data_IF_199329475338
#
_entry.id   IF_199329475338
#
_cell.length_a   1.000
_cell.length_b   1.000
_cell.length_c   1.000
_cell.angle_alpha   90.00
_cell.angle_beta   90.00
_cell.angle_gamma   90.00
#
_symmetry.space_group_name_H-M   'P 1'
#
loop_
_entity.id
_entity.type
_entity.pdbx_description
1 polymer ?
#
# COMPACT_ATOMS: atom_id res chain seq x y z
N UNK A 1 -1.78 27.48 4.30
CA UNK A 1 -1.25 27.37 5.52
C UNK A 1 -1.37 25.77 5.91
N UNK A 2 -2.86 25.71 6.40
CA UNK A 2 -3.45 24.46 6.98
C UNK A 2 -3.84 23.40 5.40
N UNK A 3 -3.81 23.78 4.01
CA UNK A 3 -3.92 22.91 2.90
C UNK A 3 -2.54 22.34 2.93
N UNK A 4 -1.36 23.28 3.22
CA UNK A 4 -0.39 22.44 2.65
C UNK A 4 0.54 21.53 4.03
N UNK A 5 -0.01 22.24 5.27
CA UNK A 5 0.07 20.69 6.30
C UNK A 5 -0.48 19.45 5.81
N UNK A 6 -2.09 19.63 5.25
CA UNK A 6 -2.95 18.55 4.83
C UNK A 6 -2.12 17.52 4.32
N UNK A 7 -1.98 18.66 2.90
CA UNK A 7 -0.90 17.53 2.01
C UNK A 7 -0.01 17.04 2.09
N UNK A 8 0.96 17.73 2.96
CA UNK A 8 2.12 17.60 3.28
C UNK A 8 2.21 16.18 4.22
N UNK A 9 1.56 16.27 5.08
CA UNK A 9 1.29 14.86 5.64
C UNK A 9 0.51 13.49 4.81
N UNK A 10 0.02 13.83 3.89
CA UNK A 10 -1.13 12.90 3.51
C UNK A 10 -0.17 11.77 2.53
N UNK A 11 1.26 12.93 1.60
CA UNK A 11 2.23 12.48 0.89
C UNK A 11 2.97 12.01 1.34
N UNK A 12 3.57 12.52 2.55
CA UNK A 12 4.29 12.23 3.49
C UNK A 12 4.28 10.61 3.92
N UNK A 13 2.94 10.47 4.68
CA UNK A 13 2.77 9.28 4.88
C UNK A 13 2.16 8.38 4.04
N UNK A 14 2.05 8.63 2.46
CA UNK A 14 2.02 8.23 1.51
C UNK A 14 3.29 7.54 0.86
N UNK A 15 4.36 8.20 0.72
CA UNK A 15 5.66 8.02 0.50
C UNK A 15 6.11 6.85 1.42
N UNK A 16 6.07 7.51 3.19
CA UNK A 16 6.32 6.51 3.97
C UNK A 16 5.71 4.96 3.89
N UNK A 17 4.53 5.00 3.41
CA UNK A 17 3.62 3.72 3.31
C UNK A 17 4.08 3.05 2.35
N UNK A 18 5.01 3.46 1.07
CA UNK A 18 5.37 2.40 0.08
C UNK A 18 5.95 1.28 0.47
N UNK A 19 7.39 1.41 0.90
CA UNK A 19 7.96 0.42 1.66
C UNK A 19 7.44 -0.24 2.73
N UNK A 20 6.97 0.38 3.59
CA UNK A 20 6.62 -0.19 4.99
C UNK A 20 5.37 -0.75 4.61
N UNK A 21 4.51 -0.71 3.92
CA UNK A 21 2.90 -0.86 3.51
C UNK A 21 2.08 -1.12 5.16
N UNK A 22 1.67 -2.47 5.62
CA UNK A 22 1.03 -2.38 6.34
C UNK A 22 1.86 -1.83 7.86
N UNK A 23 3.37 -1.90 8.10
CA UNK A 23 3.86 -1.30 8.92
C UNK A 23 3.85 -0.25 9.38
N UNK A 24 3.52 0.56 8.16
CA UNK A 24 3.33 2.24 8.46
C UNK A 24 1.80 2.63 9.42
N UNK A 25 0.98 1.59 9.32
CA UNK A 25 0.02 1.39 9.74
C UNK A 25 0.00 1.95 11.43
N UNK A 26 0.77 1.34 12.05
CA UNK A 26 1.13 1.29 13.26
C UNK A 26 1.91 2.26 13.76
N UNK A 27 2.99 2.68 12.65
CA UNK A 27 3.37 3.94 13.15
C UNK A 27 2.17 5.18 13.24
N UNK A 28 2.11 4.93 12.12
CA UNK A 28 0.74 6.32 11.82
C UNK A 28 -0.07 6.48 12.71
N UNK A 29 -0.41 5.18 13.75
CA UNK A 29 -2.06 5.22 14.66
C UNK A 29 -1.09 5.55 15.70
N UNK A 30 0.19 4.99 16.28
CA UNK A 30 0.52 5.86 17.31
C UNK A 30 1.08 7.10 17.58
N UNK A 31 1.10 7.67 16.26
CA UNK A 31 1.68 9.25 15.98
C UNK A 31 0.30 9.88 16.18
N UNK A 32 -0.79 9.46 15.61
CA UNK A 32 -1.91 10.40 15.75
C UNK A 32 -2.90 10.09 17.52
N UNK A 33 -2.52 8.66 17.87
CA UNK A 33 -2.97 8.67 19.14
C UNK A 33 -1.99 9.35 20.02
N UNK A 34 -0.67 9.84 20.46
CA UNK A 34 0.09 10.48 21.02
C UNK A 34 -0.33 12.55 20.57
N UNK A 35 -0.62 12.29 19.47
CA UNK A 35 -1.09 13.80 19.22
C UNK A 35 -2.69 13.99 19.64
N UNK A 36 -3.88 13.31 19.88
CA UNK A 36 -4.94 13.48 20.46
C UNK A 36 -4.51 13.14 22.26
N UNK A 37 -3.46 12.58 22.65
CA UNK A 37 -3.44 12.91 23.90
C UNK A 37 -2.98 14.46 24.48
N UNK A 38 -1.97 14.58 23.70
CA UNK A 38 -1.38 16.12 23.65
C UNK A 38 -2.12 17.37 23.45
N UNK A 39 -2.77 16.84 22.61
CA UNK A 39 -4.40 18.03 21.29
C UNK A 39 -5.05 18.22 22.46
N UNK A 40 -5.79 17.08 22.13
CA UNK A 40 -7.34 17.15 22.30
C UNK A 40 -8.12 16.37 21.26
N UNK A 41 -9.00 16.79 21.06
CA UNK A 41 -10.31 16.28 19.37
C UNK A 41 -10.35 17.89 19.00
N UNK A 42 -9.84 18.79 18.17
CA UNK A 42 -9.74 19.54 17.98
C UNK A 42 -9.78 19.25 15.73
N UNK A 43 -10.40 20.28 15.59
CA UNK A 43 -9.98 19.99 14.19
C UNK A 43 -8.75 20.17 13.27
N UNK A 44 -7.93 20.67 14.04
CA UNK A 44 -6.18 20.47 13.66
C UNK A 44 -6.13 19.04 13.48
N UNK A 45 -6.28 18.28 14.87
CA UNK A 45 -6.19 17.09 15.27
C UNK A 45 -6.50 15.65 14.11
N UNK A 46 -8.04 16.17 13.77
CA UNK A 46 -8.63 15.25 13.11
C UNK A 46 -8.31 15.49 11.51
N UNK A 47 -7.69 16.37 11.10
CA UNK A 47 -7.63 16.80 9.78
C UNK A 47 -5.70 16.09 9.37
N UNK A 48 -5.45 16.31 10.55
CA UNK A 48 -3.97 15.36 10.45
C UNK A 48 -4.11 14.06 10.21
N UNK A 49 -4.91 13.47 11.42
CA UNK A 49 -5.28 12.07 11.15
C UNK A 49 -5.88 11.73 9.91
N UNK A 50 -7.08 12.23 9.22
CA UNK A 50 -8.01 12.35 7.97
C UNK A 50 -6.77 11.96 6.78
N UNK A 51 -5.37 12.94 6.88
CA UNK A 51 -4.00 13.11 5.90
C UNK A 51 -4.21 12.03 6.15
N UNK A 52 -3.23 11.60 6.95
CA UNK A 52 -2.65 10.24 7.44
C UNK A 52 -3.21 9.00 6.81
N UNK A 53 -4.20 8.68 7.57
CA UNK A 53 -5.41 7.88 6.88
C UNK A 53 -5.54 7.20 5.18
N UNK A 54 -5.56 9.42 4.69
CA UNK A 54 -5.54 8.85 2.79
C UNK A 54 -4.64 8.85 2.56
N UNK A 55 -3.62 9.39 3.18
CA UNK A 55 -2.22 9.07 2.83
C UNK A 55 -1.70 7.51 2.83
N UNK A 56 -1.99 6.79 3.87
CA UNK A 56 -1.96 5.46 3.31
C UNK A 56 -2.66 4.90 3.20
N UNK A 57 -4.14 5.32 2.80
CA UNK A 57 -4.87 4.73 1.87
C UNK A 57 -4.94 4.66 0.27
N UNK A 58 -3.98 5.59 -0.04
CA UNK A 58 -3.34 5.72 -1.60
C UNK A 58 -2.08 5.29 -1.95
N UNK A 59 -1.37 5.05 -0.69
CA UNK A 59 -0.40 4.12 -1.23
C UNK A 59 0.15 2.99 -1.51
N UNK A 60 -1.30 1.85 -2.05
CA UNK A 60 -0.79 0.62 -2.36
C UNK A 60 -1.30 0.92 -3.82
N UNK A 61 -1.61 2.24 -4.49
CA UNK A 61 -2.37 2.31 -5.64
C UNK A 61 -1.21 2.52 -6.77
N UNK A 62 -0.32 3.56 -5.52
CA UNK A 62 1.06 3.96 -6.28
C UNK A 62 2.30 3.47 -5.94
N UNK A 63 2.14 2.51 -5.62
CA UNK A 63 3.37 1.34 -5.53
C UNK A 63 3.90 0.80 -6.00
N UNK A 64 4.96 0.67 -6.89
CA UNK A 64 5.58 -0.88 -7.15
C UNK A 64 5.66 -2.03 -6.47
N UNK A 65 5.74 -1.67 -5.17
CA UNK A 65 6.00 -2.53 -3.99
C UNK A 65 4.83 -2.46 -3.12
N UNK A 66 3.97 -2.38 -3.38
CA UNK A 66 2.56 -2.98 -2.98
C UNK A 66 2.06 -4.60 -2.87
N UNK A 67 1.59 -5.06 -1.76
CA UNK A 67 1.35 -6.06 -2.30
C UNK A 67 -0.38 -6.35 -2.72
N UNK A 68 -0.79 -5.55 -3.03
CA UNK A 68 -1.98 -4.93 -3.76
C UNK A 68 -1.37 -5.33 -5.57
N UNK A 69 -0.69 -4.37 -5.83
CA UNK A 69 -0.40 -4.57 -7.07
C UNK A 69 0.41 -5.86 -7.83
N UNK A 70 1.22 -6.60 -6.87
CA UNK A 70 1.42 -7.86 -6.89
C UNK A 70 0.35 -8.82 -7.03
N UNK A 71 -0.51 -8.90 -5.95
CA UNK A 71 -1.37 -9.27 -5.67
C UNK A 71 -2.67 -9.55 -7.23
N UNK A 72 -2.83 -8.21 -7.91
CA UNK A 72 -3.32 -7.84 -8.93
C UNK A 72 -2.95 -8.51 -10.35
N UNK A 73 -1.43 -8.26 -10.10
CA UNK A 73 -0.76 -8.98 -11.65
C UNK A 73 -0.74 -10.43 -11.17
N UNK A 74 -1.03 -11.13 -10.11
CA UNK A 74 -0.80 -12.42 -10.07
C UNK A 74 -2.35 -12.99 -9.94
N UNK A 75 -2.92 -12.35 -10.32
CA UNK A 75 -4.53 -12.91 -10.20
C UNK A 75 -4.93 -12.56 -11.59
N UNK A 76 -4.32 -11.74 -12.09
CA UNK A 76 -4.74 -11.10 -13.34
C UNK A 76 -3.66 -11.27 -14.33
N UNK A 77 -2.90 -12.50 -15.22
CA UNK A 77 -1.79 -12.89 -15.37
C UNK A 77 -1.85 -11.58 -16.78
N UNK A 78 -2.80 -11.36 -17.64
CA UNK A 78 -2.59 -10.88 -18.51
C UNK A 78 -2.00 -8.91 -18.60
N UNK A 79 -2.38 -9.00 -17.53
CA UNK A 79 -2.39 -7.33 -16.81
C UNK A 79 -0.32 -7.12 -16.41
N UNK A 80 -0.09 -6.11 -17.46
CA UNK A 80 1.49 -5.82 -17.01
C UNK A 80 1.27 -4.78 -15.34
N UNK A 81 2.48 -5.14 -14.79
CA UNK A 81 2.45 -4.26 -13.92
C UNK A 81 2.61 -2.82 -14.48
N UNK A 82 2.99 -2.79 -14.50
CA UNK A 82 3.25 -1.02 -15.45
C UNK A 82 2.61 -0.40 -15.93
N UNK A 83 1.92 -1.04 -16.74
CA UNK A 83 0.32 -0.75 -17.00
C UNK A 83 -0.87 -0.27 -16.00
N UNK A 84 -1.02 -0.99 -14.88
CA UNK A 84 -2.03 -0.88 -13.88
C UNK A 84 -1.39 0.07 -12.44
N UNK A 85 0.51 0.61 -12.76
CA UNK A 85 1.03 1.46 -11.94
C UNK A 85 0.21 2.89 -12.89
N UNK A 86 0.47 2.92 -14.25
CA UNK A 86 0.34 4.23 -14.82
C UNK A 86 -1.14 4.55 -14.62
N UNK A 87 -2.37 3.31 -14.80
CA UNK A 87 -3.27 3.96 -14.56
C UNK A 87 -4.02 4.01 -13.23
N UNK A 88 -3.21 3.77 -12.28
CA UNK A 88 -3.81 3.96 -10.99
C UNK A 88 -2.82 5.22 -9.87
N UNK A 89 -1.80 5.06 -10.27
CA UNK A 89 -1.07 6.97 -9.70
C UNK A 89 -1.95 8.23 -10.11
N UNK A 90 -2.58 8.34 -11.42
CA UNK A 90 -3.83 9.36 -11.48
C UNK A 90 -5.13 9.44 -10.67
N UNK A 91 -5.40 8.12 -9.97
CA UNK A 91 -5.94 7.61 -9.15
C UNK A 91 -5.95 8.19 -8.01
N UNK A 92 -4.29 7.32 -7.49
CA UNK A 92 -4.11 8.04 -5.96
C UNK A 92 -3.95 9.43 -5.59
N UNK A 93 -3.41 10.21 -6.79
CA UNK A 93 -3.11 11.37 -7.34
C UNK A 93 -4.70 12.23 -6.70
N UNK A 94 -5.83 11.75 -7.75
CA UNK A 94 -7.03 12.29 -7.65
C UNK A 94 -7.98 12.37 -5.98
N UNK A 95 -7.64 11.01 -5.21
CA UNK A 95 -8.05 10.82 -3.95
C UNK A 95 -7.16 11.73 -3.12
N UNK A 96 -6.21 12.09 -3.36
CA UNK A 96 -5.41 12.57 -2.42
C UNK A 96 -5.50 14.28 -2.36
N UNK A 97 -6.36 14.88 -3.80
CA UNK A 97 -6.50 16.13 -3.76
C UNK A 97 -7.81 16.22 -3.30
N UNK A 98 -8.66 15.49 -3.91
CA UNK A 98 -10.16 15.65 -3.31
C UNK A 98 -10.32 15.60 -1.72
N UNK A 99 -9.45 14.76 -1.13
CA UNK A 99 -9.23 14.77 0.18
C UNK A 99 -9.08 15.70 1.27
N UNK A 100 -8.70 17.03 -0.05
CA UNK A 100 -8.24 18.57 0.54
C UNK A 100 -10.06 19.28 0.54
N UNK A 101 -10.81 18.96 0.06
CA UNK A 101 -11.92 19.47 0.31
C UNK A 101 -12.93 19.44 1.10
N UNK A 102 -12.56 18.06 1.98
CA UNK A 102 -13.38 17.32 2.64
C UNK A 102 -12.83 17.68 4.39
N UNK A 103 -11.75 18.58 4.10
CA UNK A 103 -11.31 18.66 5.89
C UNK A 103 -11.65 19.44 6.50
N UNK A 104 -12.28 19.68 7.60
CA UNK A 104 -12.70 20.64 8.59
C UNK A 104 -11.78 22.19 8.52
N UNK A 105 -12.70 23.14 8.80
CA UNK A 105 -12.45 24.32 8.52
C UNK A 105 -12.09 24.52 9.95
N UNK A 106 -10.42 24.68 10.21
CA UNK A 106 -9.50 24.84 11.52
C UNK A 106 -10.19 26.30 11.90
N UNK A 107 -11.01 26.68 13.09
CA UNK A 107 -11.09 27.96 13.26
C UNK A 107 -10.54 28.38 14.94
N UNK A 108 -9.86 29.44 14.70
CA UNK A 108 -8.67 29.40 15.88
C UNK A 108 -7.01 29.02 15.91
N UNK A 109 -6.58 30.43 16.05
CA UNK A 109 -4.87 29.55 16.02
C UNK A 109 -5.41 28.56 17.29
N UNK A 110 -5.30 26.90 16.36
CA UNK A 110 -4.21 25.95 16.53
C UNK A 110 -2.61 26.13 17.10
N UNK A 111 -2.95 25.15 18.61
CA UNK A 111 -1.93 25.10 19.63
C UNK A 111 -0.36 24.95 17.98
N UNK A 112 0.11 25.43 17.72
CA UNK A 112 1.25 25.02 16.87
C UNK A 112 1.67 23.71 16.74
N UNK A 113 1.33 22.87 16.37
CA UNK A 113 2.40 21.33 16.33
C UNK A 113 3.60 22.53 16.36
N UNK A 114 4.18 22.71 17.11
CA UNK A 114 5.32 23.07 17.42
C UNK A 114 6.36 22.29 16.84
N UNK A 115 6.35 22.24 15.34
CA UNK A 115 7.87 22.04 14.54
C UNK A 115 8.36 22.76 15.38
N UNK A 116 9.12 22.15 16.56
CA UNK A 116 10.38 22.89 17.09
C UNK A 116 11.20 23.65 16.25
N UNK A 117 11.43 24.90 16.30
CA UNK A 117 12.15 25.93 15.76
C UNK A 117 13.13 25.20 15.19
N UNK A 118 13.05 24.37 14.18
CA UNK A 118 14.09 23.58 13.54
C UNK A 118 15.31 24.31 13.47
N UNK A 119 16.49 24.75 13.54
CA UNK A 119 17.22 25.43 13.08
C UNK A 119 18.18 25.03 11.51
N UNK A 120 17.92 25.88 11.26
CA UNK A 120 18.28 24.88 9.40
C UNK A 120 19.40 24.39 9.35
N UNK A 121 20.37 23.92 10.29
CA UNK A 121 21.57 22.65 10.53
C UNK A 121 20.56 21.53 10.81
N UNK A 122 19.78 21.58 11.61
CA UNK A 122 19.16 20.04 11.49
C UNK A 122 17.88 19.78 10.61
N UNK A 123 17.08 20.57 9.67
CA UNK A 123 16.66 20.52 8.68
C UNK A 123 17.80 19.68 7.59
N UNK A 124 19.13 19.62 7.34
CA UNK A 124 19.85 19.07 6.36
C UNK A 124 20.22 17.62 7.10
N UNK A 125 20.10 17.49 8.54
CA UNK A 125 19.61 16.39 9.13
C UNK A 125 19.11 15.50 9.39
N UNK A 126 17.72 16.03 8.92
CA UNK A 126 16.38 15.30 9.22
C UNK A 126 15.71 14.86 7.56
N UNK A 127 16.97 16.24 6.27
CA UNK A 127 16.51 15.06 4.76
C UNK A 127 17.44 14.09 4.65
N UNK A 128 18.73 13.50 5.37
CA UNK A 128 19.44 12.70 5.36
C UNK A 128 18.79 11.12 5.32
N UNK A 129 18.67 10.81 6.42
CA UNK A 129 17.15 9.28 6.04
C UNK A 129 15.96 9.52 5.58
N UNK A 130 15.77 10.78 4.97
CA UNK A 130 14.58 10.69 3.66
C UNK A 130 15.03 10.47 2.44
N UNK A 131 16.60 10.65 2.33
CA UNK A 131 16.96 10.59 0.89
C UNK A 131 17.52 8.43 0.97
N UNK A 132 17.75 8.33 2.05
CA UNK A 132 18.18 7.36 2.00
C UNK A 132 16.98 6.23 2.02
N UNK A 133 16.03 6.49 2.92
CA UNK A 133 14.79 5.85 2.55
C UNK A 133 14.06 5.55 1.28
N UNK A 134 14.11 6.66 0.05
CA UNK A 134 13.64 6.95 -1.21
C UNK A 134 14.59 6.47 -2.17
N UNK A 135 15.72 6.18 -1.74
CA UNK A 135 16.89 5.33 -2.18
C UNK A 135 16.84 4.02 -2.33
N UNK A 136 16.45 4.03 -1.07
CA UNK A 136 16.25 2.17 -0.95
C UNK A 136 15.47 2.03 -1.54
N UNK A 137 13.96 2.38 -1.79
CA UNK A 137 12.75 2.28 -2.36
C UNK A 137 12.93 2.09 -3.93
N UNK A 138 13.36 3.09 -4.19
CA UNK A 138 13.49 2.94 -5.77
C UNK A 138 14.99 2.01 -6.18
N UNK A 139 15.45 1.35 -5.36
CA UNK A 139 16.92 0.35 -5.83
C UNK A 139 16.02 -0.33 -5.73
N UNK A 140 15.27 -0.65 -4.62
CA UNK A 140 14.31 -2.40 -4.73
C UNK A 140 13.50 -2.21 -6.07
N UNK A 141 12.99 -1.11 -6.54
CA UNK A 141 11.79 -1.05 -7.27
C UNK A 141 12.51 -1.05 -8.70
N UNK A 142 13.47 -0.55 -9.23
CA UNK A 142 14.71 -0.66 -10.13
C UNK A 142 14.98 -2.25 -10.09
N UNK A 143 15.55 -2.74 -9.06
CA UNK A 143 16.02 -4.35 -9.10
C UNK A 143 15.03 -5.11 -9.13
N UNK A 144 13.83 -4.55 -8.74
CA UNK A 144 12.56 -6.18 -9.36
C UNK A 144 11.64 -5.58 -10.54
N UNK A 145 12.35 -4.14 -11.12
CA UNK A 145 11.62 -4.51 -12.99
C UNK A 145 12.74 -5.10 -13.72
N UNK A 146 14.48 -4.85 -13.38
CA UNK A 146 15.08 -5.68 -13.68
C UNK A 146 14.78 -6.94 -13.98
N UNK A 147 14.79 -7.86 -12.92
CA UNK A 147 14.79 -8.83 -12.79
C UNK A 147 13.49 -9.79 -13.18
N UNK A 148 12.08 -8.88 -13.07
CA UNK A 148 10.98 -9.24 -14.09
C UNK A 148 11.19 -8.86 -15.70
N UNK A 149 11.48 -7.70 -15.65
CA UNK A 149 12.25 -7.40 -17.89
C UNK A 149 13.33 -8.49 -17.85
N UNK A 150 14.31 -8.72 -17.66
CA UNK A 150 15.47 -9.36 -18.04
C UNK A 150 15.80 -10.50 -18.15
N UNK A 151 15.56 -11.18 -16.30
CA UNK A 151 15.02 -12.32 -15.79
C UNK A 151 14.33 -13.07 -16.24
N UNK A 152 12.92 -12.49 -16.57
CA UNK A 152 11.74 -13.30 -16.86
C UNK A 152 11.02 -13.93 -15.60
N UNK A 153 11.32 -13.26 -14.64
CA UNK A 153 10.79 -13.40 -13.34
C UNK A 153 9.47 -12.78 -12.94
N UNK A 154 8.46 -14.27 -12.28
CA UNK A 154 7.18 -13.03 -11.98
C UNK A 154 7.25 -12.41 -11.29
N UNK A 155 6.75 -11.23 -11.29
CA UNK A 155 6.71 -9.53 -10.26
C UNK A 155 6.68 -10.24 -9.12
N UNK A 156 6.12 -10.75 -8.27
CA UNK A 156 6.29 -10.93 -7.17
C UNK A 156 7.49 -11.80 -6.28
N UNK A 157 7.80 -12.78 -7.47
CA UNK A 157 9.65 -12.97 -7.43
C UNK A 157 10.43 -12.30 -7.23
N UNK A 158 10.21 -11.40 -8.31
CA UNK A 158 11.37 -10.34 -8.67
C UNK A 158 10.89 -9.35 -7.11
N UNK A 159 10.26 -8.83 -6.91
CA UNK A 159 10.16 -7.98 -5.86
C UNK A 159 10.73 -8.57 -4.37
N UNK A 160 9.99 -10.07 -3.85
CA UNK A 160 10.95 -11.17 -2.97
C UNK A 160 12.08 -10.59 -2.90
N UNK A 161 13.09 -11.12 -4.50
CA UNK A 161 14.58 -11.32 -4.20
C UNK A 161 14.92 -10.00 -3.85
N UNK A 162 14.55 -8.59 -4.64
CA UNK A 162 15.24 -7.50 -4.23
C UNK A 162 14.71 -7.09 -3.00
N UNK A 163 13.87 -7.47 -2.13
CA UNK A 163 14.15 -6.97 -0.79
C UNK A 163 14.55 -8.15 -0.64
N UNK A 164 14.90 -9.33 -0.02
CA UNK A 164 16.15 -10.50 -0.01
C UNK A 164 17.68 -9.67 -0.16
N UNK A 165 18.10 -9.42 -1.26
CA UNK A 165 19.25 -9.04 -1.83
C UNK A 165 19.80 -7.60 -1.01
N UNK A 166 18.99 -6.88 -0.50
CA UNK A 166 18.75 -5.36 0.47
C UNK A 166 19.34 -5.90 1.81
N UNK A 167 18.15 -6.51 1.77
CA UNK A 167 18.31 -7.04 3.47
C UNK A 167 19.60 -7.82 3.83
N UNK A 168 19.85 -8.70 2.97
CA UNK A 168 21.76 -9.16 2.88
C UNK A 168 22.27 -8.51 2.95
N UNK A 169 22.07 -7.59 1.79
CA UNK A 169 23.52 -6.58 1.71
C UNK A 169 23.64 -5.73 3.22
N UNK A 170 22.67 -5.44 3.80
CA UNK A 170 22.19 -4.75 5.17
C UNK A 170 23.08 -5.35 6.28
N UNK A 171 22.62 -6.31 6.23
CA UNK A 171 23.14 -7.56 7.27
C UNK A 171 24.66 -7.93 6.96
N UNK A 172 25.19 -8.11 5.56
CA UNK A 172 26.54 -7.73 5.61
C UNK A 172 27.86 -6.87 5.58
N UNK A 173 26.77 -5.45 5.61
CA UNK A 173 27.83 -4.10 5.95
C UNK A 173 27.62 -3.94 7.04
N UNK A 174 26.41 -4.25 7.94
CA UNK A 174 26.82 -4.24 9.14
C UNK A 174 27.55 -4.95 10.24
N UNK A 175 27.42 -6.16 9.58
CA UNK A 175 28.46 -7.50 10.04
C UNK A 175 30.18 -6.48 9.93
N UNK A 176 30.53 -6.24 9.05
CA UNK A 176 31.63 -5.34 8.13
C UNK A 176 31.97 -4.67 9.37
N UNK A 177 31.25 -3.75 9.73
CA UNK A 177 31.68 -2.23 10.10
C UNK A 177 31.46 -2.10 11.25
N UNK A 178 30.45 -3.05 11.76
CA UNK A 178 30.24 -2.74 13.32
C UNK A 178 30.21 -3.87 14.19
N UNK A 179 30.55 -5.43 13.40
CA UNK A 179 30.96 -6.54 13.96
C UNK A 179 29.92 -7.40 14.92
N UNK A 180 28.64 -6.74 15.32
CA UNK A 180 27.40 -7.45 15.27
C UNK A 180 26.30 -7.07 14.31
N UNK A 181 25.20 -8.16 14.67
CA UNK A 181 23.93 -8.04 13.95
C UNK A 181 23.18 -7.86 14.89
N UNK A 182 21.93 -7.05 14.99
CA UNK A 182 21.11 -7.52 15.83
C UNK A 182 20.06 -7.70 14.75
N UNK A 183 19.47 -8.88 14.91
CA UNK A 183 18.20 -8.75 13.60
C UNK A 183 17.37 -8.50 14.42
N UNK A 184 16.17 -7.77 13.87
CA UNK A 184 14.67 -7.06 14.38
C UNK A 184 13.76 -8.27 14.73
N UNK A 185 13.11 -8.05 15.98
CA UNK A 185 12.25 -9.16 15.62
C UNK A 185 11.08 -9.08 15.10
N UNK A 186 10.97 -10.27 14.51
CA UNK A 186 10.00 -10.86 13.52
C UNK A 186 8.15 -10.59 14.12
N UNK A 187 8.38 -10.77 15.91
CA UNK A 187 6.95 -11.06 16.51
C UNK A 187 5.56 -9.92 15.96
N UNK A 188 6.32 -8.20 15.91
CA UNK A 188 5.58 -7.62 15.31
C UNK A 188 4.90 -7.60 13.79
N UNK A 189 5.53 -8.74 12.87
CA UNK A 189 5.15 -8.68 12.08
C UNK A 189 4.39 -10.20 11.85
N UNK A 190 4.49 -10.93 12.66
CA UNK A 190 3.77 -12.68 12.56
C UNK A 190 2.47 -12.36 12.77
N UNK A 191 1.57 -11.39 13.09
CA UNK A 191 0.04 -10.94 13.12
C UNK A 191 -0.48 -10.77 12.03
N UNK A 192 0.34 -9.70 11.46
CA UNK A 192 0.08 -9.30 10.01
C UNK A 192 0.30 -10.49 8.62
N UNK A 193 1.39 -11.31 9.06
CA UNK A 193 1.76 -12.42 7.41
C UNK A 193 0.26 -13.56 8.15
N UNK A 194 0.00 -13.79 9.38
CA UNK A 194 -1.10 -14.83 9.68
C UNK A 194 -2.67 -14.61 9.20
N UNK A 195 -2.76 -13.07 9.23
CA UNK A 195 -4.09 -12.44 8.57
C UNK A 195 -3.98 -12.56 7.23
N UNK A 196 -2.77 -12.40 6.50
CA UNK A 196 -2.61 -12.10 5.24
C UNK A 196 -2.21 -13.74 4.39
N UNK A 197 -2.06 -14.32 4.79
CA UNK A 197 -1.59 -15.64 5.11
C UNK A 197 -3.43 -16.62 5.24
N UNK A 198 -3.72 -16.44 5.89
CA UNK A 198 -5.00 -16.61 6.34
C UNK A 198 -5.93 -16.72 5.15
N UNK A 199 -6.38 -14.96 4.67
CA UNK A 199 -6.77 -14.61 3.61
C UNK A 199 -6.39 -15.29 2.32
N UNK A 200 -5.02 -15.55 2.18
CA UNK A 200 -4.83 -15.79 0.82
C UNK A 200 -5.70 -17.18 0.76
N UNK A 201 -5.69 -18.10 2.01
CA UNK A 201 -5.29 -19.48 1.88
C UNK A 201 -6.69 -20.02 1.55
N UNK A 202 -8.20 -19.03 2.53
CA UNK A 202 -9.48 -19.19 2.96
C UNK A 202 -9.73 -18.37 1.28
N UNK A 203 -9.29 -17.19 0.81
CA UNK A 203 -9.63 -17.05 -0.39
C UNK A 203 -9.36 -18.32 -2.11
N UNK A 204 -8.13 -18.98 -1.76
CA UNK A 204 -7.98 -19.61 -2.90
C UNK A 204 -9.04 -21.02 -2.98
N UNK A 205 -9.23 -21.12 -1.54
CA UNK A 205 -10.14 -22.57 -1.20
C UNK A 205 -11.11 -22.41 -1.29
N UNK A 206 -12.11 -20.73 -1.37
CA UNK A 206 -13.52 -20.49 -1.77
C UNK A 206 -13.49 -20.30 -3.70
N UNK A 207 -12.37 -19.88 -3.95
CA UNK A 207 -12.25 -19.82 -5.75
C UNK A 207 -12.58 -21.40 -6.01
N UNK A 208 -11.31 -22.06 -5.82
CA UNK A 208 -11.68 -23.94 -5.96
C UNK A 208 -12.88 -24.30 -6.16
N UNK A 209 -13.84 -24.10 -4.47
CA UNK A 209 -14.77 -24.28 -4.30
C UNK A 209 -16.10 -23.40 -5.16
N UNK A 210 -16.10 -22.59 -5.54
CA UNK A 210 -16.78 -21.51 -7.01
C UNK A 210 -16.36 -21.88 -7.75
N UNK A 211 -15.79 -22.12 -8.71
CA UNK A 211 -14.83 -22.61 -9.92
C UNK A 211 -15.38 -24.50 -10.38
N UNK A 212 -15.84 -24.75 -8.92
CA UNK A 212 -16.07 -26.47 -9.00
C UNK A 212 -17.25 -26.37 -9.62
N UNK A 213 -17.76 -25.72 -8.66
CA UNK A 213 -19.27 -25.12 -8.72
C UNK A 213 -20.19 -24.79 -10.02
N UNK A 214 -19.56 -23.59 -10.61
CA UNK A 214 -19.83 -23.10 -11.97
C UNK A 214 -19.66 -24.20 -13.51
N UNK A 215 -18.75 -25.25 -12.98
CA UNK A 215 -18.19 -26.17 -13.86
C UNK A 215 -17.48 -25.55 -14.73
N UNK A 216 -16.89 -26.51 -16.17
CA UNK A 216 -15.89 -25.71 -16.92
C UNK A 216 -16.17 -25.00 -17.99
N UNK A 217 -17.59 -24.89 -18.45
CA UNK A 217 -18.05 -24.29 -19.73
C UNK A 217 -18.71 -23.31 -19.06
N UNK A 218 -18.31 -22.73 -18.49
CA UNK A 218 -19.17 -21.63 -17.79
C UNK A 218 -18.53 -20.08 -17.99
N UNK A 219 -19.25 -19.13 -18.88
CA UNK A 219 -18.64 -18.36 -19.49
C UNK A 219 -19.79 -16.97 -19.28
N UNK A 220 -19.04 -16.12 -18.87
CA UNK A 220 -19.84 -14.68 -18.30
C UNK A 220 -20.47 -14.14 -19.54
N UNK A 221 -21.70 -13.78 -19.66
CA UNK A 221 -22.57 -13.00 -20.58
C UNK A 221 -21.59 -11.39 -20.54
N UNK A 222 -21.66 -11.32 -22.07
CA UNK A 222 -20.92 -9.52 -22.32
C UNK A 222 -21.39 -8.66 -21.42
N UNK A 223 -22.37 -8.50 -20.96
CA UNK A 223 -23.10 -7.44 -20.02
C UNK A 223 -22.48 -8.01 -18.60
N UNK A 224 -22.50 -8.79 -18.13
CA UNK A 224 -21.72 -9.14 -16.84
C UNK A 224 -20.52 -8.59 -16.49
N UNK A 225 -19.87 -8.65 -17.69
CA UNK A 225 -18.50 -7.83 -17.26
C UNK A 225 -18.58 -6.47 -16.71
N UNK A 226 -19.64 -5.44 -17.65
CA UNK A 226 -19.86 -4.17 -17.12
C UNK A 226 -20.22 -4.00 -16.05
N UNK A 227 -21.40 -5.19 -15.59
CA UNK A 227 -21.66 -4.64 -14.08
C UNK A 227 -21.03 -5.72 -13.29
N UNK A 228 -19.87 -6.03 -13.27
CA UNK A 228 -18.41 -7.01 -12.73
C UNK A 228 -17.77 -5.45 -12.41
N UNK A 229 -17.34 -4.51 -13.41
CA UNK A 229 -16.74 -3.46 -13.40
C UNK A 229 -17.13 -2.55 -12.26
N UNK A 230 -18.47 -2.76 -12.22
CA UNK A 230 -18.97 -1.49 -11.31
C UNK A 230 -19.25 -2.03 -9.95
N UNK A 231 -19.48 -3.46 -9.83
CA UNK A 231 -19.78 -3.65 -8.81
C UNK A 231 -18.68 -3.81 -7.79
N UNK A 232 -17.93 -4.56 -8.37
CA UNK A 232 -16.30 -4.92 -7.24
C UNK A 232 -15.84 -3.91 -6.80
N UNK A 233 -15.83 -2.71 -7.17
CA UNK A 233 -15.23 -1.92 -5.90
C UNK A 233 -16.05 -1.58 -4.76
N UNK A 234 -17.29 -1.36 -5.23
CA UNK A 234 -18.37 -1.79 -4.27
C UNK A 234 -18.51 -2.63 -3.12
N UNK A 235 -18.39 -4.14 -3.89
CA UNK A 235 -18.52 -4.94 -2.82
C UNK A 235 -17.16 -5.23 -2.06
N UNK A 236 -15.61 -4.64 -2.57
CA UNK A 236 -14.23 -4.34 -1.71
C UNK A 236 -14.98 -3.30 -0.38
N UNK A 237 -15.48 -2.43 -1.09
CA UNK A 237 -15.62 -0.80 0.08
C UNK A 237 -16.57 -2.13 1.51
N UNK A 238 -18.57 -2.42 0.95
CA UNK A 238 -18.86 -2.68 1.51
C UNK A 238 -18.52 -3.90 2.79
N UNK A 239 -17.34 -4.77 1.98
CA UNK A 239 -16.97 -6.18 2.67
C UNK A 239 -15.63 -4.98 3.58
N UNK A 240 -15.02 -4.31 3.36
CA UNK A 240 -14.59 -3.26 4.40
C UNK A 240 -14.83 -3.08 5.30
N UNK A 241 -15.95 -2.26 5.12
CA UNK A 241 -16.85 -1.50 5.99
C UNK A 241 -17.42 -2.76 6.66
N UNK A 242 -18.02 -4.22 7.00
CA UNK A 242 -17.64 -4.98 7.87
C UNK A 242 -16.61 -5.84 8.29
N UNK A 243 -15.54 -5.59 7.98
CA UNK A 243 -14.50 -5.83 8.80
C UNK A 243 -14.21 -7.00 7.65
N UNK A 244 -14.29 -7.38 6.66
CA UNK A 244 -13.70 -8.27 5.67
C UNK A 244 -12.11 -7.79 5.08
N UNK A 245 -11.72 -8.98 5.15
CA UNK A 245 -10.39 -8.80 4.73
C UNK A 245 -10.00 -7.92 3.23
N UNK A 246 -9.45 -7.22 2.80
CA UNK A 246 -9.38 -6.80 1.63
C UNK A 246 -8.71 -7.75 0.79
N UNK A 247 -7.68 -8.56 0.92
CA UNK A 247 -7.15 -9.75 0.60
C UNK A 247 -7.92 -11.09 -0.07
N UNK A 248 -8.62 -11.12 1.32
CA UNK A 248 -9.61 -12.27 0.78
C UNK A 248 -10.35 -12.21 -0.65
N UNK A 249 -11.06 -10.66 0.05
CA UNK A 249 -11.79 -9.91 -1.39
C UNK A 249 -11.09 -10.30 -2.45
N UNK A 250 -10.24 -9.90 -2.61
CA UNK A 250 -9.42 -10.11 -3.64
C UNK A 250 -8.72 -11.04 -4.43
N UNK A 251 -8.65 -12.34 -3.39
CA UNK A 251 -8.31 -13.45 -3.70
C UNK A 251 -9.46 -13.92 -4.29
N UNK A 252 -11.02 -14.03 -3.56
CA UNK A 252 -11.69 -15.05 -4.51
C UNK A 252 -12.51 -14.14 -5.58
N UNK A 253 -12.39 -13.10 -5.86
CA UNK A 253 -12.81 -12.19 -7.10
C UNK A 253 -11.78 -12.29 -8.02
N UNK A 254 -10.92 -12.22 -8.34
CA UNK A 254 -9.27 -12.22 -8.78
C UNK A 254 -9.22 -13.75 -9.19
N UNK A 255 -9.49 -14.45 -8.31
CA UNK A 255 -9.32 -16.26 -8.84
C UNK A 255 -10.25 -16.77 -9.59
N UNK A 256 -11.76 -15.98 -9.03
CA UNK A 256 -13.25 -16.81 -9.57
C UNK A 256 -13.29 -16.00 -11.56
N UNK A 257 -12.87 -14.76 -10.86
CA UNK A 257 -12.96 -14.24 -12.29
C UNK A 257 -11.81 -13.81 -13.31
N UNK A 258 -10.67 -14.40 -12.65
CA UNK A 258 -9.48 -14.36 -13.35
C UNK A 258 -9.77 -15.25 -14.92
N UNK A 259 -9.87 -16.75 -14.00
CA UNK A 259 -9.84 -17.16 -15.76
C UNK A 259 -11.05 -17.15 -16.67
N UNK A 260 -11.97 -16.60 -16.19
CA UNK A 260 -13.35 -16.25 -16.90
C UNK A 260 -13.48 -15.02 -17.34
N UNK A 261 -12.61 -14.10 -17.56
CA UNK A 261 -12.42 -12.55 -17.99
C UNK A 261 -12.08 -12.63 -19.29
N UNK A 262 -12.78 -12.34 -20.41
CA UNK A 262 -12.28 -12.51 -21.97
C UNK A 262 -9.96 -11.63 -22.08
N UNK A 263 -9.64 -12.49 -22.59
CA UNK A 263 -8.59 -12.25 -23.04
C UNK A 263 -8.83 -10.95 -23.59
N UNK A 264 -8.19 -9.48 -22.88
CA UNK A 264 -8.40 -8.34 -23.16
C UNK A 264 -8.20 -7.67 -24.66
N UNK A 265 -8.97 -7.59 -25.40
CA UNK A 265 -9.11 -6.64 -26.31
C UNK A 265 -9.61 -5.09 -25.72
N UNK A 266 -9.30 -4.69 -24.34
CA UNK A 266 -9.92 -3.88 -23.31
C UNK A 266 -9.02 -3.10 -22.68
N UNK A 267 -7.72 -3.41 -22.72
CA UNK A 267 -6.82 -2.61 -22.41
C UNK A 267 -5.92 -2.32 -23.68
#
# INVERSE_FOLDING_TARGET
>A
RSVARYLGLSLGTGVLAIPLNFGSGGLVATMIGKQVQDGGDDAATRNASRAVIRGFGASPMGSPLSIAVALTVTLLPGLASWTLLVWSMPFALSYLTVGVWFREKELGASPSLSVSDVSGEDDLRAFWPWMRFVGLALFISLEAYALNTWAGLKYSQAVTLSCLTVIILYLVIRRLVAGTVNLPSMANVSNELAIMGGASFLGGALTVTALSSLGSDFVLPGWAYAVAVICIPWLFYAGGAVGINPILTATVFGGVLGPIWPESSIF
#
